data_IF_377039417634
#
_entry.id   IF_377039417634
#
_cell.length_a   1.000
_cell.length_b   1.000
_cell.length_c   1.000
_cell.angle_alpha   90.00
_cell.angle_beta   90.00
_cell.angle_gamma   90.00
#
_symmetry.space_group_name_H-M   'P 1'
#
loop_
_entity.id
_entity.type
_entity.pdbx_description
1 polymer ?
#
# COMPACT_ATOMS: atom_id res chain seq x y z
N UNK A 1 -17.75 9.29 7.10
CA UNK A 1 -16.80 8.12 6.28
C UNK A 1 -15.85 9.16 5.39
N UNK A 2 -14.80 9.22 5.59
CA UNK A 2 -13.79 10.11 5.09
C UNK A 2 -13.19 9.89 3.74
N UNK A 3 -13.62 10.51 2.72
CA UNK A 3 -13.25 10.49 1.43
C UNK A 3 -11.09 9.71 1.45
N UNK A 4 -11.27 9.18 0.55
CA UNK A 4 -9.55 8.61 0.27
C UNK A 4 -9.47 9.48 -0.63
N UNK A 5 -7.90 10.47 0.42
CA UNK A 5 -7.01 10.97 -0.56
C UNK A 5 -5.71 10.31 -0.73
N UNK A 6 -4.86 10.26 -1.98
CA UNK A 6 -3.62 9.69 -2.10
C UNK A 6 -2.76 10.28 -1.52
N UNK A 7 -2.88 11.48 -1.15
CA UNK A 7 -1.78 12.54 -0.73
C UNK A 7 -1.42 12.25 0.44
N UNK A 8 -2.42 12.43 1.68
CA UNK A 8 -2.40 12.08 2.82
C UNK A 8 -2.48 10.69 3.10
N UNK A 9 -2.77 9.67 2.48
CA UNK A 9 -2.34 7.90 2.28
C UNK A 9 -0.35 8.27 2.29
N UNK A 10 0.03 9.27 1.34
CA UNK A 10 1.40 9.02 1.21
C UNK A 10 1.80 9.59 2.67
N UNK A 11 1.34 10.84 3.20
CA UNK A 11 2.28 11.38 3.85
C UNK A 11 1.99 10.47 5.50
N UNK A 12 0.80 10.01 5.86
CA UNK A 12 0.49 8.82 6.77
C UNK A 12 1.41 7.80 6.34
N UNK A 13 1.43 7.23 5.41
CA UNK A 13 2.77 5.97 5.05
C UNK A 13 4.01 6.15 5.65
N UNK A 14 4.78 7.88 5.42
CA UNK A 14 5.94 8.59 5.58
C UNK A 14 6.17 8.47 7.35
N UNK A 15 4.96 8.87 7.10
CA UNK A 15 4.98 8.95 9.15
C UNK A 15 5.16 7.61 9.95
N UNK A 16 4.56 6.54 9.40
CA UNK A 16 4.18 5.76 10.12
C UNK A 16 5.73 4.63 9.82
N UNK A 17 5.91 4.59 8.41
CA UNK A 17 7.37 3.65 8.18
C UNK A 17 8.77 4.49 8.17
N UNK A 18 9.27 3.99 9.71
CA UNK A 18 10.66 4.87 10.03
C UNK A 18 12.18 4.38 9.32
N UNK A 19 11.78 3.39 8.07
CA UNK A 19 12.89 3.21 7.49
C UNK A 19 13.19 4.90 6.77
N UNK A 20 15.17 4.55 6.52
CA UNK A 20 15.57 5.52 6.41
C UNK A 20 15.33 5.66 4.34
N UNK A 21 14.97 4.59 3.91
CA UNK A 21 15.03 4.53 2.33
C UNK A 21 13.23 5.00 1.72
N UNK A 22 12.66 4.84 2.66
CA UNK A 22 10.65 5.60 2.78
C UNK A 22 11.39 6.67 2.51
N UNK A 23 11.88 7.94 3.53
CA UNK A 23 11.95 8.77 3.38
C UNK A 23 12.52 9.47 1.67
N UNK A 24 13.30 8.74 1.33
CA UNK A 24 13.93 9.14 -0.17
C UNK A 24 13.48 8.44 -1.56
N UNK A 25 12.25 8.03 -1.46
CA UNK A 25 10.95 7.28 -2.18
C UNK A 25 10.38 8.77 -2.70
N UNK A 26 10.26 8.77 -4.32
CA UNK A 26 9.38 9.90 -4.88
C UNK A 26 7.99 9.68 -4.67
N UNK A 27 6.91 10.41 -4.50
CA UNK A 27 5.49 10.04 -4.04
C UNK A 27 4.92 8.99 -5.18
N UNK A 28 5.66 9.31 -6.46
CA UNK A 28 5.05 8.25 -7.46
C UNK A 28 5.94 6.48 -6.61
N UNK A 29 6.70 6.08 -6.65
CA UNK A 29 7.20 4.95 -6.07
C UNK A 29 6.38 4.90 -5.00
N UNK A 30 5.99 5.42 -3.69
CA UNK A 30 5.27 5.12 -3.08
C UNK A 30 3.49 4.85 -3.66
N UNK A 31 2.91 5.28 -4.76
CA UNK A 31 1.70 5.16 -5.46
C UNK A 31 1.77 4.16 -6.56
N UNK A 32 2.45 3.25 -6.41
CA UNK A 32 2.98 2.23 -7.51
C UNK A 32 2.18 1.56 -6.15
N UNK A 33 2.47 1.30 -5.05
CA UNK A 33 2.63 0.09 -4.16
C UNK A 33 1.03 0.47 -3.56
N UNK A 34 0.13 1.73 -3.75
CA UNK A 34 -0.53 1.74 -3.34
C UNK A 34 -1.84 1.12 -4.56
N UNK A 35 -1.50 1.76 -5.80
CA UNK A 35 -2.10 1.09 -6.88
C UNK A 35 -2.39 -0.52 -6.82
N UNK A 36 -1.04 -0.93 -6.47
CA UNK A 36 -1.30 -2.45 -6.63
C UNK A 36 -1.78 -2.93 -5.78
N UNK A 37 -2.00 -1.98 -4.39
CA UNK A 37 -3.25 -2.85 -3.05
C UNK A 37 -4.51 -2.84 -4.09
N UNK A 38 -4.83 -1.78 -4.39
CA UNK A 38 -6.29 -1.57 -5.22
C UNK A 38 -6.63 -2.64 -6.14
N UNK A 39 -5.21 -2.92 -7.12
CA UNK A 39 -5.62 -3.84 -8.10
C UNK A 39 -5.82 -5.59 -7.35
N UNK A 40 -4.96 -5.39 -6.51
CA UNK A 40 -5.29 -6.78 -5.46
C UNK A 40 -6.96 -7.01 -5.21
N UNK A 41 -7.57 -5.94 -4.35
CA UNK A 41 -8.64 -5.95 -4.31
C UNK A 41 -9.88 -5.98 -5.41
N UNK A 42 -9.55 -5.56 -6.62
CA UNK A 42 -10.29 -5.37 -7.72
C UNK A 42 -10.16 -7.01 -8.03
N UNK A 43 -9.20 -7.39 -8.42
CA UNK A 43 -9.05 -8.93 -8.61
C UNK A 43 -9.23 -9.64 -8.14
N UNK A 44 -9.79 -9.69 -6.69
CA UNK A 44 -10.18 -10.97 -5.33
C UNK A 44 -11.26 -11.04 -5.65
N UNK A 45 -12.00 -9.44 -5.92
CA UNK A 45 -13.38 -9.43 -6.57
C UNK A 45 -14.15 -9.10 -5.09
N UNK A 46 -15.81 -8.85 -5.39
CA UNK A 46 -16.43 -8.41 -4.32
C UNK A 46 -17.01 -9.83 -3.82
N UNK A 47 -16.25 -10.80 -3.21
CA UNK A 47 -16.74 -11.89 -2.76
C UNK A 47 -17.19 -11.88 -1.12
N UNK A 48 -18.62 -11.87 -0.96
CA UNK A 48 -18.52 -11.66 0.31
C UNK A 48 -17.60 -12.55 1.77
N UNK A 49 -17.07 -13.36 0.89
CA UNK A 49 -16.54 -14.45 1.68
C UNK A 49 -14.75 -14.14 1.89
N UNK A 50 -14.80 -12.71 1.24
CA UNK A 50 -13.02 -12.72 0.92
C UNK A 50 -12.36 -12.26 2.70
N UNK A 51 -11.39 -12.46 3.13
CA UNK A 51 -10.85 -12.16 4.02
C UNK A 51 -9.51 -11.73 3.63
N UNK A 52 -8.80 -10.49 4.25
CA UNK A 52 -7.66 -9.78 3.02
C UNK A 52 -6.35 -10.88 3.98
N UNK A 53 -5.74 -11.54 3.70
CA UNK A 53 -4.66 -12.26 3.76
C UNK A 53 -3.51 -11.28 3.43
N UNK A 54 -2.79 -10.66 4.63
CA UNK A 54 -1.68 -9.71 4.07
C UNK A 54 -0.22 -10.12 3.86
N UNK A 55 -0.53 -11.49 3.96
CA UNK A 55 1.15 -12.07 3.17
C UNK A 55 0.74 -12.26 2.04
N UNK A 56 -0.18 -12.56 1.46
CA UNK A 56 -0.60 -12.90 0.04
C UNK A 56 -1.17 -11.56 -0.81
N UNK A 57 -1.32 -10.43 0.08
CA UNK A 57 -1.22 -8.94 -0.71
C UNK A 57 0.27 -8.62 -0.84
N UNK A 58 1.11 -8.75 0.77
CA UNK A 58 2.27 -8.47 0.00
C UNK A 58 3.05 -8.87 -0.82
N UNK A 59 2.93 -10.30 -1.13
CA UNK A 59 3.68 -10.82 -1.80
C UNK A 59 3.14 -10.03 -3.37
N UNK A 60 1.60 -10.13 -3.19
CA UNK A 60 1.22 -9.64 -4.56
C UNK A 60 1.64 -8.11 -5.18
N UNK A 61 2.19 -6.99 -4.83
CA UNK A 61 2.83 -5.87 -4.62
C UNK A 61 3.98 -6.18 -4.97
N UNK A 62 4.79 -7.01 -4.36
CA UNK A 62 6.54 -7.09 -4.61
C UNK A 62 6.35 -8.27 -6.24
N UNK A 63 5.48 -8.95 -6.30
CA UNK A 63 5.22 -9.41 -7.61
C UNK A 63 4.97 -7.98 -8.72
N UNK A 64 4.66 -7.31 -8.57
CA UNK A 64 3.88 -5.83 -9.39
C UNK A 64 5.03 -5.09 -9.96
N UNK A 65 5.75 -4.90 -8.46
CA UNK A 65 7.06 -3.89 -8.43
C UNK A 65 8.26 -4.67 -9.57
N UNK A 66 8.30 -6.37 -9.51
CA UNK A 66 9.13 -6.81 -9.82
C UNK A 66 9.26 -6.32 -11.61
N UNK A 67 7.87 -6.58 -11.92
CA UNK A 67 7.55 -6.49 -13.57
C UNK A 67 8.11 -5.00 -13.70
N UNK A 68 8.53 -3.86 -12.91
CA UNK A 68 8.57 -2.40 -13.49
C UNK A 68 10.37 -2.38 -13.52
N UNK A 69 11.17 -2.44 -14.28
CA UNK A 69 12.59 -2.18 -14.01
C UNK A 69 13.12 -1.12 -13.57
N UNK A 70 11.97 -0.32 -13.88
CA UNK A 70 12.48 1.10 -13.13
C UNK A 70 12.11 1.71 -11.76
N UNK A 71 12.03 0.04 -11.37
CA UNK A 71 11.35 0.64 -9.41
C UNK A 71 12.54 0.35 -8.09
N UNK A 72 12.74 1.20 -7.68
CA UNK A 72 13.69 1.76 -6.66
C UNK A 72 13.36 1.56 -5.48
N UNK A 73 12.30 0.90 -5.21
CA UNK A 73 12.04 0.14 -4.08
C UNK A 73 12.30 -0.96 -3.40
N UNK A 74 12.83 -0.66 -2.00
CA UNK A 74 13.27 -2.13 -1.53
C UNK A 74 11.83 -3.00 -0.89
N UNK A 75 12.40 -4.40 -1.38
CA UNK A 75 11.37 -5.31 -0.92
C UNK A 75 10.78 -5.47 0.36
N UNK A 76 12.16 -5.38 1.35
CA UNK A 76 11.91 -5.23 2.92
C UNK A 76 11.18 -4.06 3.17
N UNK A 77 11.10 -3.23 2.49
CA UNK A 77 9.97 -1.41 3.01
C UNK A 77 8.77 -1.80 2.47
N UNK A 78 8.52 -2.89 1.18
CA UNK A 78 7.13 -2.94 0.72
C UNK A 78 5.97 -3.37 1.80
N UNK A 79 6.42 -4.56 2.38
CA UNK A 79 6.06 -5.20 4.12
C UNK A 79 5.12 -3.84 4.82
N UNK A 80 6.39 -3.07 5.26
CA UNK A 80 5.78 -1.80 5.94
C UNK A 80 5.40 -1.05 5.23
N UNK A 81 5.07 -0.57 3.89
CA UNK A 81 4.24 0.07 3.11
C UNK A 81 2.78 -0.35 3.17
N UNK A 82 3.18 -1.57 2.68
CA UNK A 82 1.45 -1.92 2.64
C UNK A 82 0.69 -2.17 3.92
N UNK A 83 1.43 -2.30 4.88
CA UNK A 83 1.10 -2.44 6.47
C UNK A 83 0.35 -0.99 7.19
N UNK A 84 1.56 0.18 7.02
CA UNK A 84 0.99 1.55 6.55
C UNK A 84 -0.56 2.12 5.75
N UNK A 85 -0.46 1.71 4.66
CA UNK A 85 -1.68 2.33 3.85
C UNK A 85 -3.21 1.65 4.18
N UNK A 86 -3.07 -0.07 4.86
CA UNK A 86 -3.94 -0.62 5.66
C UNK A 86 -4.46 0.35 6.77
N UNK A 87 -3.44 0.63 7.33
CA UNK A 87 -4.04 1.34 8.32
C UNK A 87 -4.47 2.46 8.34
N UNK A 88 -3.80 3.40 7.09
CA UNK A 88 -4.89 4.51 7.13
C UNK A 88 -6.33 4.27 6.54
N UNK A 89 -6.55 2.80 5.50
CA UNK A 89 -7.77 2.69 4.70
C UNK A 89 -8.42 2.69 5.90
N UNK A 90 -8.16 1.68 7.28
CA UNK A 90 -9.07 1.22 8.50
C UNK A 90 -8.87 2.75 9.08
N UNK A 91 -8.32 3.20 8.90
CA UNK A 91 -8.47 5.01 9.43
C UNK A 91 -9.67 5.51 9.20
N UNK A 92 -9.99 5.60 8.26
CA UNK A 92 -11.08 6.12 6.97
C UNK A 92 -12.37 5.53 7.47
N UNK A 93 -12.30 4.00 7.66
CA UNK A 93 -13.81 3.77 7.82
C UNK A 93 -14.04 3.80 9.52
N UNK A 94 -13.35 4.37 10.50
CA UNK A 94 -13.61 3.77 11.73
C UNK A 94 -13.89 5.82 11.67
N UNK A 95 -13.68 6.82 11.13
CA UNK A 95 -13.91 8.11 11.41
C UNK A 95 -15.32 8.27 10.43
N UNK A 96 -16.17 9.19 11.86
CA UNK A 96 -17.36 8.98 11.29
C UNK A 96 -17.77 10.68 11.73
#
# INVERSE_FOLDING_TARGET
MKEYDESEAIKFIRSQVDGKNVKNYADDDILLIIDAIFDFFEESGEDDDFELNENELILYVKNQLCKDIDNVVDMDDVKDIVKAELNYEEMLQDEE
#
